data_IF_963071475240
#
_entry.id   IF_963071475240
#
_cell.length_a   1.000
_cell.length_b   1.000
_cell.length_c   1.000
_cell.angle_alpha   90.00
_cell.angle_beta   90.00
_cell.angle_gamma   90.00
#
_symmetry.space_group_name_H-M   'P 1'
#
loop_
_entity.id
_entity.type
_entity.pdbx_description
1 polymer ?
#
# COMPACT_ATOMS: atom_id res chain seq x y z
N UNK A 1 -2.04 -22.33 -0.72
CA UNK A 1 -2.41 -22.23 0.92
C UNK A 1 -1.74 -23.07 1.61
N UNK A 2 -0.49 -23.03 2.59
CA UNK A 2 0.32 -23.77 3.30
C UNK A 2 -0.54 -24.83 4.83
N UNK A 3 -0.63 -25.50 4.68
CA UNK A 3 -1.65 -26.36 5.33
C UNK A 3 -1.02 -26.71 6.75
N UNK A 4 -1.41 -27.06 7.70
CA UNK A 4 -0.98 -26.58 9.03
C UNK A 4 -0.45 -27.96 9.38
N UNK A 5 0.11 -28.90 9.10
CA UNK A 5 1.06 -29.94 8.52
C UNK A 5 2.12 -29.17 8.70
N UNK A 6 2.41 -28.31 8.18
CA UNK A 6 4.06 -27.46 7.89
C UNK A 6 4.53 -27.08 9.80
N UNK A 7 4.10 -26.93 10.18
CA UNK A 7 4.03 -26.66 11.86
C UNK A 7 4.64 -27.78 12.44
N UNK A 8 4.32 -28.94 12.17
CA UNK A 8 4.80 -30.22 13.39
C UNK A 8 6.02 -29.64 13.73
N UNK A 9 6.94 -29.08 13.47
CA UNK A 9 8.33 -29.30 13.55
C UNK A 9 8.40 -28.43 14.75
N UNK A 10 8.03 -27.37 14.97
CA UNK A 10 7.78 -25.90 16.15
C UNK A 10 7.33 -26.77 17.20
N UNK A 11 6.21 -27.90 17.16
CA UNK A 11 5.80 -28.23 18.19
C UNK A 11 6.82 -29.03 19.23
N UNK A 12 7.60 -29.51 18.69
CA UNK A 12 8.74 -30.16 19.49
C UNK A 12 9.67 -29.46 20.32
N UNK A 13 9.42 -28.13 20.67
CA UNK A 13 9.89 -26.86 20.96
C UNK A 13 9.39 -26.54 21.89
N UNK A 14 7.74 -26.67 22.45
CA UNK A 14 6.54 -26.33 23.16
C UNK A 14 6.78 -27.11 24.64
N UNK A 15 7.31 -28.72 24.38
CA UNK A 15 7.37 -29.65 25.20
C UNK A 15 8.06 -29.15 26.01
N UNK A 16 7.24 -28.50 27.36
CA UNK A 16 8.20 -28.06 28.73
C UNK A 16 9.46 -29.52 28.78
N UNK A 17 10.98 -29.70 29.12
CA UNK A 17 11.54 -30.10 29.40
C UNK A 17 11.31 -30.05 31.26
N UNK A 18 10.46 -30.72 31.40
CA UNK A 18 10.32 -31.19 33.43
C UNK A 18 11.48 -31.77 33.77
N UNK A 19 12.44 -30.92 33.98
CA UNK A 19 13.91 -31.11 35.03
C UNK A 19 13.41 -31.02 36.63
N UNK A 20 13.55 -32.05 37.36
CA UNK A 20 13.45 -32.08 38.35
C UNK A 20 15.02 -31.92 39.47
N UNK A 21 15.04 -30.53 39.18
CA UNK A 21 16.59 -29.94 39.99
C UNK A 21 16.29 -29.83 41.91
N UNK A 22 17.23 -31.21 42.42
CA UNK A 22 17.40 -31.39 43.86
C UNK A 22 18.34 -30.26 43.97
N UNK A 23 18.27 -29.27 44.61
CA UNK A 23 19.07 -27.84 45.14
C UNK A 23 19.78 -28.55 46.65
N UNK A 24 21.13 -28.63 46.42
CA UNK A 24 21.71 -28.83 47.59
C UNK A 24 22.93 -27.82 48.49
N UNK A 25 22.89 -27.12 47.58
CA UNK A 25 23.15 -25.49 48.32
C UNK A 25 22.71 -24.07 47.90
N UNK A 26 23.19 -23.60 48.37
CA UNK A 26 22.71 -22.13 48.16
C UNK A 26 23.77 -21.38 46.96
N UNK A 27 24.61 -21.70 46.81
CA UNK A 27 25.09 -21.09 45.48
C UNK A 27 24.61 -22.19 44.04
N UNK A 28 23.92 -23.23 44.54
CA UNK A 28 23.29 -23.78 42.97
C UNK A 28 21.70 -23.11 43.16
N UNK A 29 21.30 -21.97 43.72
CA UNK A 29 19.99 -21.79 43.90
C UNK A 29 20.45 -20.39 42.62
N UNK A 30 21.67 -19.38 43.57
CA UNK A 30 22.16 -18.74 42.45
C UNK A 30 22.10 -18.85 40.76
N UNK A 31 22.79 -19.72 40.80
CA UNK A 31 22.91 -20.18 39.51
C UNK A 31 21.63 -20.82 38.34
N UNK A 32 20.48 -21.37 39.32
CA UNK A 32 19.52 -21.73 39.04
C UNK A 32 18.79 -19.90 38.44
N UNK A 33 18.41 -19.41 39.07
CA UNK A 33 17.64 -17.98 39.07
C UNK A 33 18.74 -17.06 38.06
N UNK A 34 19.77 -17.35 37.94
CA UNK A 34 20.07 -16.74 36.16
C UNK A 34 20.22 -17.47 35.09
N UNK A 35 19.70 -19.08 35.23
CA UNK A 35 19.33 -19.66 33.95
C UNK A 35 18.25 -19.53 33.74
N UNK A 36 17.44 -19.31 34.93
CA UNK A 36 15.45 -19.16 34.89
C UNK A 36 15.64 -17.80 33.97
N UNK A 37 16.23 -16.54 34.12
CA UNK A 37 16.05 -15.67 33.96
C UNK A 37 16.39 -15.83 32.39
N UNK A 38 17.69 -16.08 31.88
CA UNK A 38 17.92 -16.14 30.28
C UNK A 38 17.12 -17.05 29.91
N UNK A 39 16.68 -18.06 30.30
CA UNK A 39 15.10 -18.66 29.29
C UNK A 39 13.80 -18.13 29.23
N UNK A 40 13.78 -17.56 30.57
CA UNK A 40 12.77 -16.64 30.54
C UNK A 40 12.69 -15.51 29.31
N UNK A 41 14.02 -14.75 28.95
CA UNK A 41 14.65 -13.58 28.40
C UNK A 41 14.78 -13.86 26.74
N UNK A 42 15.09 -15.02 26.40
CA UNK A 42 15.33 -16.38 25.17
C UNK A 42 13.59 -16.47 24.93
N UNK A 43 12.83 -16.91 25.47
CA UNK A 43 11.07 -17.29 25.14
C UNK A 43 10.56 -16.00 25.15
N UNK A 44 10.53 -14.94 25.63
CA UNK A 44 10.20 -13.74 25.22
C UNK A 44 10.53 -12.95 24.08
N UNK A 45 11.76 -13.42 23.42
CA UNK A 45 12.78 -12.64 22.49
C UNK A 45 12.28 -13.08 21.13
N UNK A 46 11.95 -14.66 21.27
CA UNK A 46 11.14 -15.59 20.67
C UNK A 46 9.74 -15.56 20.15
N UNK A 47 8.76 -15.55 21.22
CA UNK A 47 7.59 -14.60 21.03
C UNK A 47 7.23 -13.66 20.21
N UNK A 48 8.42 -12.77 20.29
CA UNK A 48 7.99 -11.30 19.89
C UNK A 48 8.74 -11.26 18.65
N UNK A 49 9.88 -12.19 18.13
CA UNK A 49 10.33 -12.06 16.55
C UNK A 49 8.83 -13.05 15.75
N UNK A 50 8.16 -14.28 16.85
CA UNK A 50 7.44 -14.72 16.05
C UNK A 50 6.22 -14.09 15.75
N UNK A 51 5.51 -13.51 16.60
CA UNK A 51 4.66 -12.28 16.20
C UNK A 51 4.72 -11.27 15.59
N UNK A 52 6.05 -10.28 15.36
CA UNK A 52 6.67 -9.73 13.97
C UNK A 52 6.33 -10.62 12.88
N UNK A 53 6.89 -11.98 12.90
CA UNK A 53 6.97 -12.54 11.56
C UNK A 53 5.25 -12.97 11.08
N UNK A 54 4.34 -13.62 12.23
CA UNK A 54 3.37 -13.33 11.65
C UNK A 54 2.51 -12.43 11.24
N UNK A 55 2.56 -11.23 11.81
CA UNK A 55 1.91 -9.91 11.13
C UNK A 55 2.66 -9.60 10.03
N UNK A 56 3.68 -9.49 9.68
CA UNK A 56 4.51 -8.78 8.43
C UNK A 56 4.05 -9.87 7.46
N UNK A 57 3.72 -11.18 7.81
CA UNK A 57 3.31 -12.36 6.91
C UNK A 57 1.75 -11.77 6.71
N UNK A 58 1.25 -11.43 7.35
CA UNK A 58 -0.19 -11.03 7.02
C UNK A 58 -0.37 -10.02 5.90
N UNK A 59 0.16 -8.81 6.42
CA UNK A 59 0.11 -7.12 6.27
C UNK A 59 1.08 -6.86 4.92
N UNK A 60 1.69 -7.48 4.58
CA UNK A 60 2.88 -7.15 3.35
C UNK A 60 3.49 -5.99 3.64
N UNK A 61 3.44 -5.06 4.48
CA UNK A 61 3.98 -4.23 4.60
C UNK A 61 4.56 -3.76 6.50
N UNK A 62 5.65 -3.56 6.41
CA UNK A 62 6.03 -3.62 8.11
C UNK A 62 5.65 -2.74 9.01
N UNK A 63 5.13 -2.56 9.94
CA UNK A 63 4.37 -1.73 10.93
C UNK A 63 5.61 -0.31 11.79
N UNK A 64 4.94 0.64 11.78
CA UNK A 64 6.13 1.67 12.29
C UNK A 64 5.74 2.00 13.35
N UNK A 65 5.02 1.03 14.39
CA UNK A 65 4.76 1.84 15.78
C UNK A 65 4.76 0.86 16.57
N UNK A 66 4.77 -0.50 17.71
CA UNK A 66 4.00 -0.98 18.48
C UNK A 66 4.21 -0.21 19.81
N UNK A 67 2.98 -0.02 20.11
CA UNK A 67 2.80 0.47 21.78
C UNK A 67 1.48 0.13 22.38
N UNK A 68 2.27 -0.48 23.65
CA UNK A 68 1.51 -1.04 24.88
C UNK A 68 0.87 -0.10 25.88
N UNK A 69 -0.72 -0.08 25.89
CA UNK A 69 -1.13 0.20 26.22
C UNK A 69 -1.13 0.38 28.05
N UNK A 70 -1.63 1.11 28.98
CA UNK A 70 -1.32 0.61 30.51
C UNK A 70 -2.09 -0.53 30.95
N UNK A 71 -3.23 -0.96 30.02
CA UNK A 71 -3.84 -2.24 30.59
C UNK A 71 -3.56 -3.34 29.62
N UNK A 72 -1.84 -3.62 28.98
CA UNK A 72 -1.47 -4.91 28.15
C UNK A 72 -2.64 -5.01 27.24
N UNK A 73 -3.11 -3.73 26.63
CA UNK A 73 -3.41 -4.46 24.88
C UNK A 73 -2.67 -3.73 24.20
N UNK A 74 -2.34 -4.31 22.99
CA UNK A 74 -1.68 -4.52 21.89
C UNK A 74 -2.48 -3.25 20.55
N UNK A 75 -2.45 -2.02 20.84
CA UNK A 75 -3.09 -1.25 19.91
C UNK A 75 -2.25 -1.36 18.27
N UNK A 76 -2.36 -2.38 17.24
CA UNK A 76 -2.36 -2.33 16.28
C UNK A 76 -3.28 -0.38 15.45
N UNK A 77 -2.46 0.49 15.56
CA UNK A 77 -2.89 2.10 14.66
C UNK A 77 -2.44 1.35 13.31
N UNK A 78 -3.64 0.99 12.87
CA UNK A 78 -4.22 0.96 11.04
C UNK A 78 -3.98 2.29 10.99
N UNK A 79 -2.86 3.26 10.17
CA UNK A 79 -3.06 4.15 9.82
C UNK A 79 -4.41 4.64 8.85
N UNK A 80 -5.53 5.64 9.23
CA UNK A 80 -6.38 6.09 8.65
C UNK A 80 -6.29 5.60 7.11
N UNK A 81 -6.99 4.54 6.56
CA UNK A 81 -7.56 3.82 5.22
C UNK A 81 -6.53 3.92 4.48
N UNK A 82 -5.71 2.61 4.02
CA UNK A 82 -4.65 1.72 3.55
C UNK A 82 -5.46 2.44 1.98
N UNK A 83 -5.31 3.44 1.49
CA UNK A 83 -5.80 3.78 -0.08
C UNK A 83 -4.95 3.40 -0.99
N UNK A 84 -5.52 2.83 -2.02
CA UNK A 84 -4.44 2.08 -3.01
C UNK A 84 -3.80 2.85 -3.99
N UNK A 85 -2.58 3.42 -3.48
CA UNK A 85 -1.91 4.29 -4.69
C UNK A 85 -1.98 3.66 -5.82
N UNK A 86 -2.16 4.74 -7.38
CA UNK A 86 -1.86 4.34 -8.18
C UNK A 86 -0.68 5.35 -9.53
N UNK A 87 -0.19 4.61 -9.80
CA UNK A 87 0.53 5.59 -10.99
C UNK A 87 0.41 4.76 -11.95
N UNK A 88 -0.03 5.81 -13.21
CA UNK A 88 -0.06 4.86 -14.53
C UNK A 88 0.44 5.71 -15.51
N UNK A 89 0.79 5.43 -16.83
CA UNK A 89 1.24 6.02 -17.73
C UNK A 89 0.10 6.50 -18.97
N UNK A 90 0.54 7.08 -18.86
CA UNK A 90 -0.64 7.96 -19.89
C UNK A 90 0.74 7.63 -21.46
N UNK A 91 -0.05 6.77 -22.52
CA UNK A 91 0.75 6.45 -23.71
C UNK A 91 -0.36 6.11 -25.03
N UNK A 92 -0.87 7.02 -25.76
CA UNK A 92 -1.56 6.60 -26.60
C UNK A 92 -1.20 7.69 -27.97
N UNK A 93 -2.08 7.13 -29.19
CA UNK A 93 -1.90 7.82 -30.37
C UNK A 93 -3.21 8.05 -31.03
N UNK A 94 -4.13 7.70 -30.62
CA UNK A 94 -5.51 7.89 -31.27
C UNK A 94 -6.02 9.39 -31.29
N UNK A 95 -6.70 9.55 -31.99
CA UNK A 95 -8.22 10.99 -31.93
C UNK A 95 -8.88 10.08 -31.12
N UNK A 96 -9.26 9.90 -30.16
CA UNK A 96 -10.31 9.28 -29.26
C UNK A 96 -10.01 9.43 -27.66
N UNK A 97 -11.48 8.60 -27.09
CA UNK A 97 -11.38 8.40 -25.93
C UNK A 97 -10.84 7.29 -25.68
N UNK A 98 -9.49 7.49 -24.74
CA UNK A 98 -8.62 6.61 -24.10
C UNK A 98 -8.89 6.29 -22.55
N UNK A 99 -8.70 5.39 -22.29
CA UNK A 99 -9.38 5.27 -21.10
C UNK A 99 -7.73 4.42 -20.18
N UNK A 100 -7.34 5.88 -19.63
CA UNK A 100 -6.15 5.85 -18.29
C UNK A 100 -6.54 5.12 -17.44
N UNK A 101 -7.52 4.68 -16.90
CA UNK A 101 -7.66 4.56 -15.56
C UNK A 101 -9.19 3.24 -16.09
N UNK A 102 -9.37 2.08 -15.44
CA UNK A 102 -10.40 1.23 -15.58
C UNK A 102 -10.89 1.69 -14.18
N UNK A 103 -12.61 1.66 -14.47
CA UNK A 103 -13.21 2.03 -13.69
C UNK A 103 -13.68 -0.02 -12.97
N UNK A 104 -13.59 0.14 -11.86
CA UNK A 104 -14.03 -0.88 -10.90
C UNK A 104 -15.26 -0.81 -10.50
N UNK A 105 -16.14 -1.46 -9.76
CA UNK A 105 -17.62 -1.69 -9.68
C UNK A 105 -16.92 -1.61 -8.03
N UNK A 106 -17.49 -0.13 -7.18
CA UNK A 106 -17.51 0.37 -6.00
C UNK A 106 -16.48 0.87 -5.79
N UNK A 107 -15.21 0.87 -6.66
CA UNK A 107 -13.77 1.96 -6.37
C UNK A 107 -14.34 3.34 -6.88
N UNK A 108 -14.09 4.13 -6.07
CA UNK A 108 -13.40 5.89 -6.54
C UNK A 108 -12.04 6.11 -6.62
N UNK A 109 -12.02 6.61 -8.18
CA UNK A 109 -11.03 6.78 -8.65
C UNK A 109 -10.47 8.17 -7.84
N UNK A 110 -9.21 8.31 -6.82
CA UNK A 110 -9.04 9.95 -6.96
C UNK A 110 -7.52 10.47 -7.35
N UNK A 111 -8.07 11.37 -8.07
CA UNK A 111 -6.67 12.09 -8.76
C UNK A 111 -5.89 12.88 -8.41
N UNK A 112 -4.50 12.96 -7.86
CA UNK A 112 -3.62 13.85 -6.95
C UNK A 112 -3.21 14.94 -8.51
N UNK A 113 -2.58 13.81 -8.88
CA UNK A 113 -1.65 14.72 -10.09
C UNK A 113 -1.89 14.36 -11.37
N UNK A 114 -1.78 14.95 -12.71
CA UNK A 114 -1.61 14.36 -13.84
C UNK A 114 -0.53 15.62 -14.73
N UNK A 115 0.47 15.00 -15.14
CA UNK A 115 1.50 15.33 -16.38
C UNK A 115 1.60 14.61 -17.69
N UNK A 116 1.33 15.42 -18.52
CA UNK A 116 1.58 15.11 -19.72
C UNK A 116 2.36 15.68 -20.94
N UNK A 117 2.19 15.22 -22.43
CA UNK A 117 2.79 15.93 -22.84
C UNK A 117 2.18 15.59 -24.22
N UNK A 118 2.14 16.51 -25.68
CA UNK A 118 1.59 16.17 -27.20
C UNK A 118 2.54 16.71 -28.24
N UNK A 119 2.42 15.57 -28.88
CA UNK A 119 3.55 15.64 -30.30
C UNK A 119 3.16 16.28 -31.43
N UNK A 120 1.82 16.63 -31.04
CA UNK A 120 1.48 17.31 -32.33
C UNK A 120 -0.33 17.84 -31.91
N UNK A 121 -0.91 19.14 -32.59
CA UNK A 121 -1.50 19.93 -32.46
C UNK A 121 -3.20 18.91 -32.06
N UNK A 122 -3.30 18.97 -30.90
CA UNK A 122 -4.89 18.73 -30.57
C UNK A 122 -5.42 19.14 -29.21
N UNK A 123 -7.00 18.87 -29.46
CA UNK A 123 -7.25 19.07 -28.04
C UNK A 123 -7.64 18.06 -27.27
N UNK A 124 -7.09 18.02 -25.72
CA UNK A 124 -7.32 17.39 -24.90
C UNK A 124 -8.64 17.42 -23.60
N UNK A 125 -9.44 16.59 -23.48
CA UNK A 125 -10.41 16.48 -22.60
C UNK A 125 -10.05 15.74 -21.35
N UNK A 126 -10.54 15.75 -20.27
CA UNK A 126 -10.92 14.82 -18.94
C UNK A 126 -11.83 14.31 -18.97
N UNK A 127 -12.65 13.03 -18.67
CA UNK A 127 -13.94 12.86 -18.47
C UNK A 127 -13.99 11.43 -17.59
N UNK A 128 -15.26 11.70 -16.93
CA UNK A 128 -15.43 10.92 -15.85
C UNK A 128 -16.62 10.01 -16.78
N UNK A 129 -15.62 8.84 -16.72
CA UNK A 129 -16.48 7.95 -17.68
C UNK A 129 -17.07 8.61 -19.15
N UNK A 130 -18.36 8.74 -19.34
CA UNK A 130 -18.61 9.80 -20.66
C UNK A 130 -18.90 10.92 -20.45
N UNK A 131 -18.66 11.70 -18.93
CA UNK A 131 -18.80 13.17 -18.71
C UNK A 131 -17.88 13.37 -18.81
N UNK A 132 -18.24 14.76 -19.21
CA UNK A 132 -16.80 15.80 -19.56
C UNK A 132 -16.49 16.27 -18.35
N UNK A 133 -14.82 15.91 -17.57
CA UNK A 133 -14.71 16.82 -16.51
C UNK A 133 -13.91 18.24 -16.54
N UNK A 134 -13.86 18.57 -17.50
CA UNK A 134 -12.75 19.70 -18.25
C UNK A 134 -13.23 19.78 -19.77
N UNK A 135 -13.75 21.20 -20.18
CA UNK A 135 -13.86 21.62 -21.91
C UNK A 135 -12.01 21.06 -22.90
N UNK A 136 -12.52 21.54 -23.40
CA UNK A 136 -11.38 21.36 -24.80
C UNK A 136 -10.00 22.25 -24.20
N UNK A 137 -9.01 21.38 -24.06
CA UNK A 137 -8.07 22.30 -23.77
C UNK A 137 -7.04 22.56 -24.97
N UNK A 138 -6.40 23.08 -25.80
CA UNK A 138 -5.64 23.10 -26.92
C UNK A 138 -4.12 23.14 -26.96
N UNK A 139 -3.78 22.61 -27.29
CA UNK A 139 -1.97 22.10 -27.03
C UNK A 139 -1.24 21.48 -28.33
N UNK A 140 -0.26 21.76 -28.70
CA UNK A 140 0.56 21.18 -29.56
C UNK A 140 0.80 21.83 -31.34
N UNK A 141 -0.13 23.07 -31.35
CA UNK A 141 -0.11 24.11 -32.51
C UNK A 141 1.38 25.06 -32.63
N UNK A 142 1.42 26.35 -33.03
CA UNK A 142 2.21 27.10 -33.43
C UNK A 142 1.96 27.92 -32.09
N UNK A 143 3.51 28.19 -31.45
CA UNK A 143 3.52 28.79 -30.11
C UNK A 143 2.41 28.64 -29.23
N UNK A 144 2.11 27.37 -28.94
CA UNK A 144 1.25 26.99 -27.61
C UNK A 144 2.01 26.50 -27.29
N UNK A 145 1.18 25.63 -26.12
CA UNK A 145 1.82 24.60 -24.77
C UNK A 145 1.97 23.23 -25.57
N UNK A 146 3.25 22.62 -25.40
CA UNK A 146 3.25 21.34 -25.78
C UNK A 146 3.04 19.75 -24.53
N UNK A 147 2.13 20.22 -23.29
CA UNK A 147 1.49 19.72 -22.39
C UNK A 147 1.90 20.96 -21.05
N UNK A 148 0.70 19.54 -20.44
CA UNK A 148 0.52 20.57 -19.39
C UNK A 148 0.71 19.79 -18.06
N UNK A 149 1.33 20.20 -16.49
CA UNK A 149 1.48 19.68 -14.95
C UNK A 149 0.53 20.00 -14.09
N UNK A 150 -0.98 19.19 -14.01
CA UNK A 150 -1.55 19.73 -13.11
C UNK A 150 -1.83 18.86 -11.83
N UNK A 151 -1.73 19.24 -10.48
CA UNK A 151 -1.70 18.97 -9.73
C UNK A 151 -3.19 19.67 -8.66
N UNK A 152 -3.79 18.78 -8.10
CA UNK A 152 -4.88 19.15 -7.21
C UNK A 152 -4.31 19.17 -5.67
N UNK A 153 -3.58 18.93 -5.39
CA UNK A 153 -2.74 18.98 -4.31
C UNK A 153 -3.26 18.02 -2.76
N UNK A 154 -4.44 18.96 -2.18
CA UNK A 154 -4.99 18.43 -0.78
C UNK A 154 -6.47 17.92 -1.50
N UNK A 155 -6.89 18.42 -2.40
CA UNK A 155 -8.27 17.94 -3.15
C UNK A 155 -8.20 17.42 -4.61
N UNK A 156 -8.34 16.30 -4.29
CA UNK A 156 -8.01 15.26 -5.55
C UNK A 156 -9.15 15.80 -6.17
N UNK A 157 -9.49 15.08 -8.08
CA UNK A 157 -10.35 15.19 -8.82
C UNK A 157 -11.23 13.80 -8.17
N UNK A 158 -12.59 13.48 -8.16
CA UNK A 158 -13.25 12.19 -7.63
C UNK A 158 -13.72 11.85 -9.15
N UNK A 159 -13.72 10.83 -9.21
CA UNK A 159 -13.92 9.72 -10.51
C UNK A 159 -15.51 9.14 -10.06
N UNK A 160 -16.34 9.63 -10.39
CA UNK A 160 -17.74 9.36 -9.67
C UNK A 160 -17.74 7.39 -9.75
N UNK A 161 -18.23 6.77 -8.15
CA UNK A 161 -17.50 4.99 -8.16
C UNK A 161 -18.16 4.42 -9.19
N UNK A 162 -17.22 3.79 -9.67
CA UNK A 162 -16.96 2.60 -10.84
C UNK A 162 -17.16 2.69 -12.21
N UNK A 163 -16.64 4.49 -12.63
CA UNK A 163 -16.18 5.18 -13.44
C UNK A 163 -14.72 4.84 -14.07
N UNK A 164 -14.47 4.91 -15.45
CA UNK A 164 -13.01 4.88 -15.71
C UNK A 164 -12.55 6.60 -15.92
N UNK A 165 -11.36 6.36 -15.31
CA UNK A 165 -11.39 8.17 -15.92
C UNK A 165 -9.93 8.22 -17.03
N UNK A 166 -10.78 8.94 -18.28
CA UNK A 166 -10.58 9.04 -19.54
C UNK A 166 -10.20 10.46 -19.63
N UNK A 167 -9.01 10.37 -21.12
CA UNK A 167 -8.26 11.77 -21.69
C UNK A 167 -8.66 11.33 -23.26
N UNK A 168 -9.57 11.90 -23.70
CA UNK A 168 -9.71 12.50 -25.11
C UNK A 168 -8.52 13.43 -25.40
N UNK A 169 -8.60 13.00 -26.93
CA UNK A 169 -7.63 13.52 -27.89
C UNK A 169 -8.45 13.74 -29.25
N UNK A 170 -8.76 15.16 -29.75
CA UNK A 170 -9.21 15.36 -30.72
C UNK A 170 -8.32 14.89 -31.95
N UNK A 171 -7.36 14.68 -32.09
CA UNK A 171 -6.28 13.99 -33.18
C UNK A 171 -5.53 13.11 -32.72
N UNK A 172 -5.08 12.21 -33.87
CA UNK A 172 -4.69 11.16 -33.59
C UNK A 172 -2.86 11.19 -33.50
N UNK A 173 -2.85 12.27 -32.35
CA UNK A 173 -1.42 12.49 -31.90
C UNK A 173 -0.76 11.80 -30.61
N UNK A 174 0.68 11.29 -30.52
CA UNK A 174 1.01 10.71 -29.58
C UNK A 174 1.09 11.82 -28.25
N UNK A 175 0.09 10.99 -27.33
CA UNK A 175 0.05 11.58 -26.34
C UNK A 175 0.60 11.20 -24.66
N UNK A 176 1.39 11.41 -24.10
CA UNK A 176 2.67 10.90 -23.19
C UNK A 176 2.72 11.51 -22.10
N UNK A 177 2.74 10.63 -21.08
CA UNK A 177 2.55 11.56 -19.50
C UNK A 177 2.69 10.46 -18.27
N UNK A 178 2.36 10.84 -17.65
CA UNK A 178 1.65 9.84 -16.01
C UNK A 178 1.08 10.75 -15.19
N UNK A 179 -0.01 9.72 -14.72
CA UNK A 179 -1.09 10.03 -13.89
C UNK A 179 -0.50 9.61 -12.72
N UNK A 180 -0.76 10.52 -11.32
CA UNK A 180 -1.09 9.96 -9.46
C UNK A 180 -2.27 9.91 -9.32
N UNK A 181 -2.51 8.93 -8.21
CA UNK A 181 -3.61 9.21 -7.85
C UNK A 181 -3.75 7.81 -6.58
N UNK A 182 -5.05 7.57 -6.24
CA UNK A 182 -5.11 6.50 -5.12
C UNK A 182 -6.77 6.00 -5.54
N UNK A 183 -6.99 4.87 -5.26
CA UNK A 183 -8.32 3.81 -5.02
C UNK A 183 -8.85 4.36 -3.66
N UNK A 184 -9.54 4.22 -3.97
CA UNK A 184 -10.68 4.45 -2.40
C UNK A 184 -12.14 3.59 -2.68
#
# INVERSE_FOLDING_TARGET
>A
RPTPEKFAHLRRWVEPVKRDIKITSIAEMTDIDQQLEQNANLFVDNIISRVIAQLIGKYGKGFVTLEATEDGHLITQNERESKTNISVAIAFNDGADETIVAGVAGVTIKITSIMFTVAGETNIKFKDGTDDLTGPMDFGGTDEPRGAVITQGFLPWTITTGRSFIIESSEAVQVSGVLTGYLD
#
